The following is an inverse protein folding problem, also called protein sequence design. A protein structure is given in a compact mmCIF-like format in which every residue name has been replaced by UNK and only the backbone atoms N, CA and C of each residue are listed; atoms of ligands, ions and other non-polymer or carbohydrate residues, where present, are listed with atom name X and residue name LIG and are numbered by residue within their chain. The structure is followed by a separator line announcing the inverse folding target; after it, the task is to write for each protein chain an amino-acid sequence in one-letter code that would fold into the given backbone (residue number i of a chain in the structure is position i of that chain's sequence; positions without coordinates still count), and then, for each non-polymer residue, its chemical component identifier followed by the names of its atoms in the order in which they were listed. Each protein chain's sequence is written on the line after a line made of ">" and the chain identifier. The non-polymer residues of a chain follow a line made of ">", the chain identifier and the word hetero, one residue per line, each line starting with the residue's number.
data_IF_301972963588
#
_entry.id   IF_301972963588
#
_cell.length_a   1.000
_cell.length_b   1.000
_cell.length_c   1.000
_cell.angle_alpha   90.00
_cell.angle_beta   90.00
_cell.angle_gamma   90.00
#
_symmetry.space_group_name_H-M   'P 1'
#
loop_
_entity.id
_entity.type
_entity.pdbx_description
1 polymer ?
#
# COMPACT_ATOMS: atom_id res chain seq x y z
N UNK A 1 -50.16 9.59 -41.16
CA UNK A 1 -49.12 8.80 -40.41
C UNK A 1 -47.84 9.77 -40.11
N UNK A 2 -47.25 9.89 -39.16
CA UNK A 2 -46.35 10.68 -38.64
C UNK A 2 -45.18 9.45 -38.24
N UNK A 3 -44.45 9.39 -38.69
CA UNK A 3 -43.22 8.11 -37.67
C UNK A 3 -42.30 9.34 -37.02
N UNK A 4 -42.82 8.69 -35.45
CA UNK A 4 -41.67 9.63 -34.85
C UNK A 4 -41.07 8.45 -33.79
N UNK A 5 -39.76 8.68 -33.92
CA UNK A 5 -38.86 7.52 -33.40
C UNK A 5 -38.67 7.64 -32.51
N UNK A 6 -39.05 6.02 -31.91
CA UNK A 6 -38.77 5.49 -30.31
C UNK A 6 -37.20 5.80 -29.87
N UNK A 7 -36.90 6.77 -29.31
CA UNK A 7 -35.20 7.10 -28.70
C UNK A 7 -35.64 6.07 -27.35
N UNK A 8 -34.85 5.20 -27.77
CA UNK A 8 -34.63 3.73 -27.03
C UNK A 8 -33.56 4.57 -25.70
N UNK A 9 -33.58 5.34 -24.90
CA UNK A 9 -32.85 5.53 -24.04
C UNK A 9 -32.49 4.76 -22.96
N UNK A 10 -31.45 3.78 -23.46
CA UNK A 10 -30.05 2.92 -22.82
C UNK A 10 -29.75 3.62 -21.68
N UNK A 11 -30.40 4.13 -20.36
CA UNK A 11 -29.75 4.22 -19.37
C UNK A 11 -28.39 3.12 -18.95
N UNK A 12 -27.15 3.31 -19.60
CA UNK A 12 -26.14 2.63 -19.03
C UNK A 12 -26.22 3.07 -17.77
N UNK A 13 -25.81 2.10 -17.01
CA UNK A 13 -26.11 1.99 -15.39
C UNK A 13 -24.21 2.50 -15.81
N UNK A 14 -23.84 3.63 -15.09
CA UNK A 14 -22.59 3.63 -15.05
C UNK A 14 -22.18 2.85 -13.59
N UNK A 15 -21.48 2.10 -13.74
CA UNK A 15 -20.83 1.77 -12.67
C UNK A 15 -19.22 2.82 -12.41
N UNK A 16 -20.01 3.37 -11.37
CA UNK A 16 -18.75 4.14 -10.62
C UNK A 16 -17.94 3.21 -10.02
N UNK A 17 -17.05 2.83 -10.97
CA UNK A 17 -16.26 2.02 -10.67
C UNK A 17 -15.52 2.99 -8.96
N UNK A 18 -15.25 2.73 -8.12
CA UNK A 18 -14.08 3.32 -7.20
C UNK A 18 -12.89 3.62 -7.79
N UNK A 19 -12.92 5.31 -7.95
CA UNK A 19 -11.29 5.94 -8.64
C UNK A 19 -10.46 4.79 -7.72
N UNK A 20 -9.51 4.29 -7.39
CA UNK A 20 -8.57 3.79 -6.77
C UNK A 20 -7.44 4.94 -7.09
N UNK A 21 -7.89 5.96 -6.08
CA UNK A 21 -7.26 7.28 -6.33
C UNK A 21 -7.33 8.30 -5.20
N UNK A 22 -7.75 8.38 -4.25
CA UNK A 22 -7.78 9.36 -3.29
C UNK A 22 -7.22 8.73 -1.47
N UNK A 23 -6.08 7.65 -1.38
CA UNK A 23 -5.12 7.68 -0.97
C UNK A 23 -3.50 6.78 -1.34
N UNK A 24 -2.99 7.81 -1.88
CA UNK A 24 -1.47 7.35 -2.17
C UNK A 24 -0.77 6.27 -1.30
N UNK A 25 0.18 5.68 -1.30
CA UNK A 25 0.44 4.65 -0.65
C UNK A 25 1.14 5.42 0.59
N UNK A 26 0.69 4.14 1.66
CA UNK A 26 1.00 4.67 3.34
C UNK A 26 2.06 4.67 3.41
N UNK A 27 3.14 4.06 2.41
CA UNK A 27 4.59 4.34 2.86
C UNK A 27 5.56 4.56 1.98
N UNK A 28 6.23 5.16 1.84
CA UNK A 28 7.75 5.72 0.82
C UNK A 28 8.92 5.21 0.84
N UNK A 29 9.30 3.76 0.99
CA UNK A 29 10.34 3.13 1.55
C UNK A 29 11.64 3.36 0.36
N UNK A 30 13.04 3.64 1.10
CA UNK A 30 13.82 4.05 0.07
C UNK A 30 13.85 2.61 -0.81
N UNK A 31 14.77 3.07 -2.37
CA UNK A 31 15.02 1.53 -3.13
C UNK A 31 15.45 0.51 -2.71
N UNK A 32 16.15 0.47 -1.56
CA UNK A 32 17.00 -0.71 -0.94
C UNK A 32 16.10 -1.65 -0.13
N UNK A 33 14.61 -1.06 -0.25
CA UNK A 33 13.74 -2.35 0.16
C UNK A 33 13.31 -3.71 -0.96
N UNK A 34 14.57 -4.25 -1.24
CA UNK A 34 14.35 -5.35 -2.20
C UNK A 34 13.47 -6.32 -2.00
N UNK A 35 13.23 -6.67 -1.14
CA UNK A 35 12.64 -8.31 -0.88
C UNK A 35 11.35 -8.30 -0.47
N UNK A 36 10.56 -9.20 -1.51
CA UNK A 36 9.22 -9.14 -1.48
C UNK A 36 8.85 -10.58 -0.43
N UNK A 37 8.37 -9.76 0.62
CA UNK A 37 7.03 -11.29 1.22
C UNK A 37 5.67 -10.36 1.49
N UNK A 38 5.42 -11.50 0.59
CA UNK A 38 3.40 -11.64 0.31
C UNK A 38 2.98 -10.19 -0.05
N UNK A 39 3.88 -9.50 -0.96
CA UNK A 39 3.54 -8.24 -1.58
C UNK A 39 4.17 -6.67 -0.13
N UNK A 40 5.08 -6.87 0.28
CA UNK A 40 5.42 -6.41 1.37
C UNK A 40 6.78 -6.23 1.12
N UNK A 41 7.20 -4.77 0.88
CA UNK A 41 8.85 -4.50 0.79
C UNK A 41 9.51 -5.09 2.41
N UNK A 42 10.87 -5.02 1.81
CA UNK A 42 11.62 -5.33 2.90
C UNK A 42 13.31 -5.04 2.37
N UNK A 43 13.73 -4.67 3.00
CA UNK A 43 15.31 -4.44 2.80
C UNK A 43 16.24 -5.94 2.79
N UNK A 44 17.26 -6.00 2.50
CA UNK A 44 17.97 -7.32 2.51
C UNK A 44 18.82 -7.21 3.75
N UNK A 45 18.82 -8.46 4.42
CA UNK A 45 18.80 -8.36 6.27
C UNK A 45 17.66 -8.30 7.00
N UNK A 46 16.37 -8.47 6.44
CA UNK A 46 15.03 -8.60 7.58
C UNK A 46 15.06 -9.41 8.58
N UNK A 47 15.96 -10.66 8.39
CA UNK A 47 16.19 -11.41 9.55
C UNK A 47 17.14 -11.15 10.55
N UNK A 48 17.52 -9.78 10.74
CA UNK A 48 18.31 -9.44 11.38
C UNK A 48 18.13 -7.77 11.97
N UNK A 49 17.57 -7.15 11.86
CA UNK A 49 16.79 -5.96 12.33
C UNK A 49 17.08 -4.81 12.75
N UNK A 50 18.01 -5.69 14.00
CA UNK A 50 18.63 -4.83 15.09
C UNK A 50 19.84 -4.50 14.79
N UNK A 51 20.41 -5.19 13.97
CA UNK A 51 21.60 -4.46 13.00
C UNK A 51 21.58 -4.02 11.76
N UNK A 52 20.18 -4.02 11.02
CA UNK A 52 20.32 -3.58 9.62
C UNK A 52 19.13 -2.45 9.47
N UNK A 53 18.17 -2.33 10.41
CA UNK A 53 17.28 -1.04 10.49
C UNK A 53 17.12 -0.22 11.50
N UNK A 54 17.54 0.01 12.65
CA UNK A 54 17.64 0.92 13.52
C UNK A 54 17.87 1.78 13.18
N UNK A 55 18.61 2.33 12.42
CA UNK A 55 19.40 3.65 12.24
C UNK A 55 18.07 4.55 11.69
N UNK A 56 17.22 4.52 10.97
CA UNK A 56 15.96 4.78 10.64
C UNK A 56 14.79 4.34 11.10
N UNK A 57 14.46 3.09 11.79
CA UNK A 57 13.39 2.98 12.13
C UNK A 57 13.30 2.47 13.78
N UNK A 58 14.56 3.10 14.05
CA UNK A 58 14.65 3.32 15.79
C UNK A 58 15.14 2.34 16.39
N UNK A 59 15.71 2.33 17.85
CA UNK A 59 16.85 1.22 18.41
C UNK A 59 15.53 0.46 19.10
N UNK A 60 14.07 0.47 19.14
CA UNK A 60 13.36 -0.45 19.21
C UNK A 60 12.37 -1.19 18.04
N UNK A 61 12.24 -0.31 17.19
CA UNK A 61 11.97 -1.03 16.05
C UNK A 61 10.30 -0.49 15.67
N UNK A 62 9.85 0.54 16.27
CA UNK A 62 8.63 1.14 16.49
C UNK A 62 8.12 2.67 15.64
N UNK A 63 9.36 2.50 14.32
CA UNK A 63 9.14 3.46 13.60
C UNK A 63 10.27 4.75 13.43
N UNK A 64 11.26 5.10 14.44
CA UNK A 64 12.32 5.63 14.86
C UNK A 64 12.19 7.19 14.09
N UNK A 65 12.57 7.63 13.33
CA UNK A 65 12.14 8.35 12.54
C UNK A 65 11.70 8.88 11.10
N UNK A 66 11.71 7.54 10.62
CA UNK A 66 10.37 7.41 9.61
C UNK A 66 9.13 6.95 9.84
N UNK A 67 8.76 6.97 11.22
CA UNK A 67 7.28 6.40 11.61
C UNK A 67 6.46 4.95 11.23
N UNK A 68 7.72 4.45 10.66
CA UNK A 68 6.75 2.58 10.40
C UNK A 68 7.56 1.78 11.21
N UNK A 69 6.79 0.91 12.12
CA UNK A 69 6.79 0.37 13.08
C UNK A 69 6.73 -1.17 12.57
N UNK A 70 7.82 -1.89 12.65
CA UNK A 70 7.97 -3.47 12.77
C UNK A 70 6.67 -4.32 13.28
N UNK A 71 6.16 -3.70 14.26
CA UNK A 71 5.02 -4.32 14.68
C UNK A 71 3.51 -4.12 14.84
N UNK A 72 3.76 -3.11 13.36
CA UNK A 72 2.06 -2.70 12.91
C UNK A 72 2.21 -4.18 11.99
N UNK A 73 2.88 -5.59 11.54
CA UNK A 73 2.31 -6.83 11.22
C UNK A 73 2.94 -7.98 11.97
N UNK A 74 4.17 -7.60 12.94
CA UNK A 74 5.15 -8.37 13.02
C UNK A 74 4.85 -8.37 14.57
N UNK A 75 4.90 -9.52 15.34
CA UNK A 75 4.39 -9.69 16.93
C UNK A 75 6.30 -9.73 17.45
N UNK A 76 6.53 -10.63 18.46
CA UNK A 76 8.04 -10.60 19.17
C UNK A 76 8.65 -11.90 18.05
N UNK A 77 7.97 -12.15 17.47
CA UNK A 77 8.33 -13.93 16.59
C UNK A 77 8.06 -12.95 14.87
N UNK A 78 9.52 -13.80 14.18
CA UNK A 78 9.09 -13.33 13.34
C UNK A 78 9.21 -14.30 12.36
#
# INVERSE_FOLDING_TARGET
>A
MKKTILILMIFLAACSEPTESENYPKYNPPSDHTVNEDGVRHKPGLQDPLKNCVSCHGQDLKGGSVGVSCYECHGKKW
#
